data_IF_603328453831
#
_entry.id   IF_603328453831
#
_cell.length_a   1.000
_cell.length_b   1.000
_cell.length_c   1.000
_cell.angle_alpha   90.00
_cell.angle_beta   90.00
_cell.angle_gamma   90.00
#
_symmetry.space_group_name_H-M   'P 1'
#
loop_
_entity.id
_entity.type
_entity.pdbx_description
1 polymer ?
#
# COMPACT_ATOMS: atom_id res chain seq x y z
N UNK A 1 -23.60 -7.16 -0.51
CA UNK A 1 -23.76 -5.59 -0.42
C UNK A 1 -22.82 -5.09 0.12
N UNK A 2 -22.87 -5.12 1.36
CA UNK A 2 -21.67 -4.37 2.15
C UNK A 2 -20.13 -4.53 1.93
N UNK A 3 -19.59 -5.76 1.53
CA UNK A 3 -18.42 -5.47 1.18
C UNK A 3 -17.97 -5.05 -0.03
N UNK A 4 -19.08 -4.84 -1.07
CA UNK A 4 -18.94 -3.99 -2.32
C UNK A 4 -18.50 -2.97 -1.70
N UNK A 5 -19.27 -2.21 -0.53
CA UNK A 5 -19.34 -0.75 -0.37
C UNK A 5 -18.35 -0.46 -0.14
N UNK A 6 -17.85 -1.61 1.38
CA UNK A 6 -16.45 -1.52 1.85
C UNK A 6 -15.65 -1.17 0.98
N UNK A 7 -15.28 -2.35 -0.30
CA UNK A 7 -14.43 -2.60 -1.56
C UNK A 7 -14.11 -1.06 -1.76
N UNK A 8 -15.09 -0.82 -2.07
CA UNK A 8 -15.13 1.12 -2.95
C UNK A 8 -14.66 2.20 -1.93
N UNK A 9 -14.72 1.82 -0.55
CA UNK A 9 -14.55 2.89 0.14
C UNK A 9 -13.06 2.88 0.36
N UNK A 10 -12.39 1.49 0.49
CA UNK A 10 -10.61 1.24 0.55
C UNK A 10 -10.35 1.76 -0.36
N UNK A 11 -10.53 1.58 -1.43
CA UNK A 11 -9.98 1.88 -2.90
C UNK A 11 -10.07 3.49 -2.84
N UNK A 12 -11.09 4.20 -2.58
CA UNK A 12 -11.45 5.37 -2.63
C UNK A 12 -10.54 6.43 -1.80
N UNK A 13 -10.37 5.74 -0.31
CA UNK A 13 -9.70 6.24 0.88
C UNK A 13 -7.79 5.92 -0.13
N UNK A 14 -7.75 5.05 -0.20
CA UNK A 14 -6.07 4.55 -0.95
C UNK A 14 -5.65 5.58 -1.51
N UNK A 15 -6.57 6.06 -2.59
CA UNK A 15 -6.53 6.80 -3.96
C UNK A 15 -6.29 8.14 -2.94
N UNK A 16 -7.60 8.69 -2.18
CA UNK A 16 -6.75 10.24 -1.80
C UNK A 16 -6.05 9.94 -1.10
N UNK A 17 -5.29 9.07 -0.25
CA UNK A 17 -4.08 9.08 0.22
C UNK A 17 -3.02 9.17 -0.49
N UNK A 18 -2.78 8.47 -1.68
CA UNK A 18 -1.94 8.48 -2.74
C UNK A 18 -1.59 9.83 -3.50
N UNK A 19 -2.82 10.61 -3.53
CA UNK A 19 -2.75 11.57 -4.53
C UNK A 19 -2.71 12.68 -2.93
N UNK A 20 -2.64 12.67 -1.79
CA UNK A 20 -2.26 13.81 -0.52
C UNK A 20 -1.02 13.55 -0.61
N UNK A 21 -0.41 11.83 -0.62
CA UNK A 21 1.06 11.80 -0.26
C UNK A 21 1.91 12.55 -1.54
N UNK A 22 0.99 12.13 -2.88
CA UNK A 22 1.65 12.76 -3.72
C UNK A 22 2.24 14.12 -3.60
N UNK A 23 1.18 15.64 -3.29
CA UNK A 23 0.98 16.56 -2.92
C UNK A 23 2.33 16.99 -2.04
N UNK A 24 2.61 16.00 -0.90
CA UNK A 24 2.88 16.62 0.20
C UNK A 24 4.53 16.22 -0.47
N UNK A 25 4.70 14.98 -1.28
CA UNK A 25 6.12 14.76 -2.21
C UNK A 25 6.61 15.81 -2.42
N UNK A 26 5.65 16.22 -3.49
CA UNK A 26 6.66 17.74 -4.00
C UNK A 26 6.49 18.87 -3.11
N UNK A 27 6.27 18.85 -2.06
CA UNK A 27 6.04 20.32 -1.54
C UNK A 27 6.94 20.29 -0.23
N UNK A 28 7.10 18.77 -0.43
CA UNK A 28 8.02 19.03 1.66
C UNK A 28 9.61 18.54 1.14
N UNK A 29 9.69 17.62 -0.31
CA UNK A 29 10.92 17.03 -0.41
C UNK A 29 11.67 17.47 -1.31
N UNK A 30 13.00 17.59 -0.22
CA UNK A 30 14.36 18.30 -0.50
C UNK A 30 15.20 17.01 -0.42
N UNK A 31 15.15 16.06 -0.04
CA UNK A 31 15.86 15.13 0.56
C UNK A 31 15.11 13.77 0.26
N UNK A 32 16.23 12.97 0.18
CA UNK A 32 15.58 11.77 0.30
C UNK A 32 15.17 11.13 1.94
N UNK A 33 15.67 11.75 2.83
CA UNK A 33 15.33 11.74 3.93
C UNK A 33 13.58 11.93 4.75
N UNK A 34 13.69 12.83 3.96
CA UNK A 34 11.98 13.85 4.52
C UNK A 34 11.18 12.59 3.64
N UNK A 35 11.15 11.87 2.36
CA UNK A 35 10.35 11.03 2.17
C UNK A 35 10.03 9.49 3.45
N UNK A 36 11.31 9.79 4.56
CA UNK A 36 10.99 8.77 5.54
C UNK A 36 10.40 9.53 6.51
N UNK A 37 10.90 10.74 6.72
CA UNK A 37 10.12 11.97 7.09
C UNK A 37 8.20 11.91 7.24
N UNK A 38 8.31 12.04 5.94
CA UNK A 38 6.82 12.05 5.74
C UNK A 38 6.51 10.72 6.04
N UNK A 39 6.48 9.38 5.48
CA UNK A 39 6.18 8.12 6.25
C UNK A 39 5.93 8.22 7.86
N UNK A 40 7.12 8.72 8.65
CA UNK A 40 6.87 8.96 10.26
C UNK A 40 5.69 9.39 10.46
N UNK A 41 5.59 10.95 10.05
CA UNK A 41 5.04 12.05 10.71
C UNK A 41 3.15 10.85 9.79
N UNK A 42 2.76 10.57 9.03
CA UNK A 42 1.45 10.12 8.41
C UNK A 42 1.39 8.42 9.34
N UNK A 43 2.80 7.28 9.58
CA UNK A 43 2.11 6.53 10.56
C UNK A 43 1.82 6.77 12.19
N UNK A 44 2.60 7.82 12.33
CA UNK A 44 2.22 8.37 13.76
C UNK A 44 1.05 8.96 14.04
N UNK A 45 0.56 9.67 12.62
CA UNK A 45 -0.76 10.21 12.77
C UNK A 45 -2.02 8.84 12.47
N UNK A 46 -1.74 8.22 12.24
CA UNK A 46 -2.61 6.81 12.11
C UNK A 46 -2.35 6.32 13.20
N UNK A 47 -1.25 6.22 13.81
CA UNK A 47 -1.58 5.27 15.23
C UNK A 47 -1.86 6.20 16.66
N UNK A 48 -1.65 7.43 16.18
CA UNK A 48 -2.75 8.60 17.49
C UNK A 48 -4.23 8.09 17.08
N UNK A 49 -4.83 7.94 16.22
CA UNK A 49 -6.26 7.92 15.80
C UNK A 49 -6.40 6.26 16.02
N UNK A 50 -6.06 5.23 15.86
CA UNK A 50 -5.89 3.72 16.32
C UNK A 50 -5.71 4.02 18.21
N UNK A 51 -4.75 4.45 18.66
CA UNK A 51 -4.81 4.62 19.84
C UNK A 51 -5.84 5.05 20.93
N UNK A 52 -6.67 6.18 20.05
CA UNK A 52 -7.74 6.44 20.44
C UNK A 52 -9.07 5.67 20.52
N UNK A 53 -9.15 5.03 19.60
CA UNK A 53 -10.18 3.63 19.32
C UNK A 53 -9.89 2.79 19.84
N UNK A 54 -8.36 2.72 20.82
CA UNK A 54 -8.25 1.21 21.50
C UNK A 54 -8.40 2.00 22.83
N UNK A 55 -8.29 2.64 23.47
CA UNK A 55 -8.50 3.75 24.86
C UNK A 55 -10.22 3.50 24.73
N UNK A 56 -11.01 3.69 24.05
CA UNK A 56 -12.54 4.38 24.09
C UNK A 56 -13.07 2.54 23.73
N UNK A 57 -12.40 1.91 22.73
CA UNK A 57 -13.70 0.60 22.97
C UNK A 57 -12.99 -0.43 24.11
N UNK A 58 -11.86 -0.55 24.79
CA UNK A 58 -11.09 -0.96 25.51
C UNK A 58 -10.58 -2.60 24.67
N UNK A 59 -9.76 -2.66 23.68
CA UNK A 59 -9.56 -3.63 23.07
C UNK A 59 -8.79 -4.23 23.23
N UNK A 60 -8.52 -5.34 23.69
CA UNK A 60 -7.22 -5.83 23.87
C UNK A 60 -5.66 -6.38 23.38
N UNK A 61 -4.92 -5.95 23.69
CA UNK A 61 -3.75 -7.11 23.24
C UNK A 61 -3.08 -8.20 23.60
N UNK A 62 -3.43 -9.01 22.32
CA UNK A 62 -2.21 -10.24 23.21
C UNK A 62 -0.83 -10.25 22.46
N UNK A 63 -0.11 -11.03 22.90
CA UNK A 63 1.29 -11.24 22.61
C UNK A 63 1.51 -11.61 21.00
N UNK A 64 0.62 -12.50 20.66
CA UNK A 64 0.85 -12.07 18.80
C UNK A 64 0.13 -11.70 18.43
N UNK A 65 -0.82 -10.76 18.87
CA UNK A 65 -1.01 -9.66 18.10
C UNK A 65 0.21 -8.96 18.11
N UNK A 66 0.77 -7.95 19.46
CA UNK A 66 2.13 -6.96 19.10
C UNK A 66 3.04 -7.82 18.31
N UNK A 67 3.34 -8.92 18.19
CA UNK A 67 4.43 -9.64 17.67
C UNK A 67 4.69 -9.61 16.31
N UNK A 68 3.36 -10.06 15.55
CA UNK A 68 2.91 -9.60 14.35
C UNK A 68 2.84 -8.72 13.82
N UNK A 69 2.14 -7.56 14.44
CA UNK A 69 1.82 -6.46 14.32
C UNK A 69 3.52 -5.67 14.25
N UNK A 70 4.31 -6.04 15.31
CA UNK A 70 5.91 -5.62 14.93
C UNK A 70 6.33 -6.00 13.48
N UNK A 71 6.12 -7.48 13.59
CA UNK A 71 6.92 -7.71 12.10
C UNK A 71 5.80 -7.22 10.85
N UNK A 72 4.52 -6.96 11.26
CA UNK A 72 3.86 -6.09 10.16
C UNK A 72 4.50 -4.77 9.61
N UNK A 73 4.90 -3.85 10.56
CA UNK A 73 5.19 -2.91 10.73
C UNK A 73 6.55 -2.85 10.05
N UNK A 74 7.65 -3.67 10.08
CA UNK A 74 8.74 -3.40 9.64
C UNK A 74 8.86 -4.31 8.41
N UNK A 75 8.42 -5.19 8.12
CA UNK A 75 8.06 -5.70 6.68
C UNK A 75 7.56 -4.45 5.53
N UNK A 76 6.76 -3.41 6.33
CA UNK A 76 5.99 -2.76 5.41
C UNK A 76 7.36 -1.47 5.05
N UNK A 77 7.64 -1.34 6.54
CA UNK A 77 8.80 -0.28 6.34
C UNK A 77 10.08 -0.56 5.32
N UNK A 78 10.21 -1.59 5.60
CA UNK A 78 10.88 -2.27 4.85
C UNK A 78 10.95 -2.46 3.17
N UNK A 79 10.17 -2.80 2.53
CA UNK A 79 8.84 -2.46 1.78
C UNK A 79 8.64 -1.41 0.73
N UNK A 80 8.86 0.15 1.63
CA UNK A 80 8.71 1.53 1.35
C UNK A 80 10.26 1.20 0.94
N UNK A 81 11.41 1.63 1.54
CA UNK A 81 12.89 1.63 1.73
C UNK A 81 13.06 0.85 -0.02
N UNK A 82 12.81 -0.43 -0.13
CA UNK A 82 13.23 -0.95 -1.29
C UNK A 82 12.58 -0.45 -2.40
N UNK A 83 11.21 -0.11 -2.27
CA UNK A 83 10.53 0.52 -3.31
C UNK A 83 11.42 1.94 -3.53
N UNK A 84 11.74 2.27 -2.18
CA UNK A 84 12.26 4.16 -3.06
C UNK A 84 13.63 3.50 -3.39
N UNK A 85 14.35 2.90 -3.24
CA UNK A 85 15.52 2.95 -3.62
C UNK A 85 15.86 2.50 -5.18
N UNK A 86 14.81 1.01 -5.12
CA UNK A 86 14.64 0.82 -6.87
C UNK A 86 14.51 1.93 -7.55
N UNK A 87 13.31 2.40 -7.69
CA UNK A 87 12.73 3.94 -7.87
C UNK A 87 13.89 5.22 -8.38
N UNK A 88 14.90 4.90 -7.30
CA UNK A 88 15.93 6.07 -7.67
C UNK A 88 17.07 5.07 -8.18
N UNK A 89 17.14 3.77 -8.85
CA UNK A 89 18.40 3.18 -8.96
C UNK A 89 18.29 2.54 -10.62
N UNK A 90 16.92 2.80 -10.79
CA UNK A 90 16.54 1.66 -12.37
C UNK A 90 14.71 2.81 -12.82
N UNK A 91 14.63 2.28 -14.07
CA UNK A 91 13.48 2.48 -14.63
C UNK A 91 12.33 2.24 -13.89
N UNK A 92 11.55 3.83 -14.04
CA UNK A 92 10.40 3.98 -12.83
C UNK A 92 8.95 2.69 -13.51
N UNK A 93 9.08 2.41 -15.07
CA UNK A 93 7.74 1.71 -15.58
C UNK A 93 8.47 0.11 -14.85
N UNK A 94 9.53 -0.42 -15.42
CA UNK A 94 9.89 -1.81 -14.29
C UNK A 94 9.48 -2.14 -13.21
N UNK A 95 10.39 -0.87 -12.56
CA UNK A 95 10.24 -0.58 -11.02
C UNK A 95 8.63 -1.07 -10.98
N UNK A 96 7.57 0.03 -10.92
CA UNK A 96 6.43 -0.39 -10.86
C UNK A 96 5.59 -1.54 -11.45
N UNK A 97 6.14 -2.08 -12.39
CA UNK A 97 5.40 -3.64 -12.81
C UNK A 97 5.91 -4.48 -12.17
N UNK A 98 7.15 -4.64 -11.24
CA UNK A 98 8.01 -5.35 -10.30
C UNK A 98 7.01 -5.15 -8.97
N UNK A 99 6.53 -4.03 -8.60
CA UNK A 99 5.76 -3.85 -7.20
C UNK A 99 4.52 -4.22 -7.40
N UNK A 100 3.59 -3.57 -8.51
CA UNK A 100 2.46 -4.09 -8.71
C UNK A 100 2.18 -5.93 -9.15
N UNK A 101 3.36 -6.54 -9.57
CA UNK A 101 3.12 -8.02 -9.67
C UNK A 101 3.76 -8.37 -8.14
N UNK A 102 3.69 -8.08 -7.35
CA UNK A 102 3.90 -8.35 -5.62
C UNK A 102 2.57 -9.09 -5.54
N UNK A 103 1.49 -8.37 -6.25
CA UNK A 103 -0.06 -8.73 -6.09
C UNK A 103 -0.29 -10.42 -6.02
N UNK A 104 1.14 -10.95 -6.57
CA UNK A 104 0.58 -12.28 -6.95
C UNK A 104 1.17 -13.47 -5.44
N UNK A 105 1.82 -12.74 -4.71
CA UNK A 105 2.02 -13.47 -3.74
C UNK A 105 1.06 -13.47 -2.96
N UNK A 106 0.33 -12.54 -1.93
CA UNK A 106 -0.94 -12.78 -1.07
C UNK A 106 -2.58 -13.33 -1.94
N UNK A 107 -2.43 -13.08 -3.47
CA UNK A 107 -3.64 -13.80 -4.11
C UNK A 107 -3.39 -15.08 -3.80
N UNK A 108 -1.81 -15.87 -4.81
CA UNK A 108 -1.69 -17.36 -4.35
C UNK A 108 -1.41 -17.75 -2.93
N UNK A 109 -1.45 -16.97 -2.10
CA UNK A 109 -0.80 -17.39 -0.53
C UNK A 109 -2.36 -18.05 -0.01
N UNK A 110 -3.31 -17.63 -0.29
CA UNK A 110 -4.87 -18.27 -0.07
C UNK A 110 -4.98 -20.04 -0.88
N UNK A 111 -4.23 -20.12 -2.07
CA UNK A 111 -4.60 -21.28 -2.29
C UNK A 111 -3.80 -22.28 -1.39
N UNK A 112 -2.45 -21.78 -1.18
CA UNK A 112 -1.66 -22.61 -0.67
C UNK A 112 -1.32 -22.40 0.95
N UNK A 113 -2.17 -21.85 2.07
CA UNK A 113 -1.96 -21.79 2.99
C UNK A 113 -3.49 -22.08 3.79
N UNK A 114 -4.16 -21.50 2.86
CA UNK A 114 -6.02 -21.78 3.40
C UNK A 114 -7.01 -22.32 2.30
N UNK A 115 -6.33 -23.21 1.27
CA UNK A 115 -7.30 -24.19 0.63
C UNK A 115 -8.33 -23.10 -0.14
N UNK A 116 -8.47 -21.99 -0.40
CA UNK A 116 -9.08 -20.85 -1.28
C UNK A 116 -8.94 -21.78 -2.81
N UNK A 117 -10.09 -21.66 -2.96
CA UNK A 117 -10.23 -22.52 -4.40
C UNK A 117 -9.97 -21.13 -5.72
N UNK A 118 -9.29 -21.48 -6.41
CA UNK A 118 -8.60 -20.96 -8.03
C UNK A 118 -9.12 -21.59 -9.32
N UNK A 119 -9.83 -20.32 -9.79
CA UNK A 119 -10.26 -20.79 -10.98
C UNK A 119 -8.93 -20.24 -12.06
N UNK A 120 -8.99 -20.89 -13.08
CA UNK A 120 -8.11 -20.02 -14.01
C UNK A 120 -8.47 -18.71 -14.63
N UNK A 121 -9.71 -18.14 -14.40
CA UNK A 121 -10.05 -16.94 -14.50
C UNK A 121 -9.44 -16.21 -13.96
N UNK A 122 -9.40 -16.54 -11.94
CA UNK A 122 -8.86 -15.56 -11.51
C UNK A 122 -7.07 -15.27 -11.77
N UNK A 123 -6.63 -16.75 -12.41
CA UNK A 123 -5.35 -16.75 -12.07
C UNK A 123 -4.94 -15.81 -13.68
N UNK A 124 -5.86 -16.03 -14.52
CA UNK A 124 -5.70 -14.94 -15.84
C UNK A 124 -5.80 -13.40 -15.41
N UNK A 125 -7.01 -13.00 -14.66
CA UNK A 125 -7.21 -12.13 -14.61
C UNK A 125 -6.05 -11.20 -13.26
N UNK A 126 -5.71 -11.94 -12.84
CA UNK A 126 -4.23 -11.29 -11.23
C UNK A 126 -3.49 -10.90 -12.94
N UNK A 127 -2.65 -11.55 -13.79
CA UNK A 127 -2.11 -11.93 -14.52
C UNK A 127 -1.91 -10.21 -15.89
N UNK A 128 -3.39 -10.06 -15.88
CA UNK A 128 -3.79 -8.99 -16.67
C UNK A 128 -3.75 -7.80 -16.24
N UNK A 129 -4.36 -7.58 -14.89
CA UNK A 129 -4.25 -6.68 -13.58
C UNK A 129 -2.68 -6.56 -13.56
N UNK A 130 -1.56 -6.80 -13.57
CA UNK A 130 -0.18 -6.89 -13.30
C UNK A 130 -0.11 -5.87 -14.96
N UNK A 131 -0.79 -6.25 -16.15
CA UNK A 131 -0.47 -5.62 -17.17
C UNK A 131 -0.72 -4.32 -17.24
N UNK A 132 -2.47 -3.98 -16.33
CA UNK A 132 -2.78 -3.06 -16.71
C UNK A 132 -2.25 -1.70 -15.53
N UNK A 133 -1.44 -2.33 -14.57
CA UNK A 133 -0.07 -1.62 -13.70
C UNK A 133 0.75 -1.28 -14.43
N UNK A 134 1.26 -1.74 -14.93
CA UNK A 134 2.37 -1.27 -16.29
C UNK A 134 2.43 -0.70 -17.32
N UNK A 135 1.05 -0.20 -17.96
CA UNK A 135 0.74 0.42 -18.65
C UNK A 135 0.41 1.72 -18.20
N UNK A 136 -0.05 1.83 -16.57
CA UNK A 136 -0.47 3.14 -16.06
C UNK A 136 0.92 3.26 -15.43
N UNK A 137 1.80 3.02 -15.67
CA UNK A 137 3.07 3.50 -14.70
C UNK A 137 3.79 4.43 -15.59
N UNK A 138 3.61 4.19 -17.46
CA UNK A 138 4.22 5.16 -18.61
C UNK A 138 5.84 4.51 -18.75
N UNK A 139 6.39 5.48 -19.88
CA UNK A 139 7.67 5.00 -20.22
C UNK A 139 8.65 5.74 -19.13
N UNK A 140 9.06 4.77 -18.49
CA UNK A 140 10.40 5.03 -17.68
C UNK A 140 11.99 5.23 -18.33
N UNK A 141 12.85 6.49 -18.50
CA UNK A 141 13.86 5.57 -18.75
C UNK A 141 15.16 5.58 -17.46
N UNK A 142 16.47 4.80 -17.68
CA UNK A 142 17.22 4.20 -17.16
C UNK A 142 17.21 3.09 -17.13
N UNK A 143 19.16 2.62 -16.87
CA UNK A 143 19.50 1.55 -17.26
C UNK A 143 18.95 0.74 -15.84
N UNK A 144 19.47 -0.75 -16.40
CA UNK A 144 18.97 -2.10 -14.85
C UNK A 144 20.57 -2.57 -14.84
N UNK A 145 20.13 -2.44 -13.24
CA UNK A 145 21.27 -2.60 -12.45
C UNK A 145 21.10 -4.09 -11.35
N UNK A 146 22.21 -5.04 -11.25
CA UNK A 146 21.97 -6.28 -10.06
C UNK A 146 21.75 -5.45 -8.66
N UNK A 147 22.03 -4.23 -9.00
CA UNK A 147 21.77 -3.54 -7.49
C UNK A 147 20.13 -3.09 -7.03
N UNK A 148 19.49 -2.36 -8.43
CA UNK A 148 18.55 -2.11 -8.76
C UNK A 148 17.29 -3.24 -8.79
N UNK A 149 17.46 -4.59 -9.05
CA UNK A 149 16.81 -5.50 -9.56
C UNK A 149 16.84 -6.57 -7.78
N UNK A 150 17.86 -6.55 -7.08
CA UNK A 150 18.10 -6.55 -5.49
C UNK A 150 16.94 -5.88 -4.63
N UNK A 151 16.68 -4.69 -5.34
CA UNK A 151 15.99 -3.41 -4.83
C UNK A 151 14.64 -3.67 -5.24
N UNK A 152 14.37 -4.10 -6.35
CA UNK A 152 13.06 -4.45 -6.82
C UNK A 152 12.27 -5.94 -6.40
N UNK A 153 13.52 -6.54 -6.22
CA UNK A 153 12.94 -8.15 -5.47
C UNK A 153 12.71 -7.89 -3.72
N UNK A 154 13.35 -7.32 -3.51
CA UNK A 154 13.07 -7.15 -1.72
C UNK A 154 12.06 -6.07 -2.10
N UNK A 155 11.12 -5.46 -2.69
CA UNK A 155 10.28 -4.46 -2.47
C UNK A 155 9.15 -5.89 -2.91
N UNK A 156 9.22 -6.55 -4.32
CA UNK A 156 8.25 -7.46 -4.42
C UNK A 156 7.94 -8.43 -3.34
N UNK A 157 8.69 -9.26 -2.34
CA UNK A 157 9.01 -9.68 -1.47
C UNK A 157 8.05 -9.42 0.04
N UNK A 158 9.14 -8.11 0.21
CA UNK A 158 8.35 -8.03 1.82
C UNK A 158 7.07 -6.62 1.15
N UNK A 159 6.36 -6.10 0.32
CA UNK A 159 5.15 -5.26 0.22
C UNK A 159 4.06 -6.57 -0.23
N UNK A 160 4.79 -7.66 -0.69
CA UNK A 160 3.39 -8.87 -1.19
C UNK A 160 3.22 -9.76 0.31
N UNK A 161 4.48 -9.65 0.79
CA UNK A 161 4.20 -10.41 2.07
C UNK A 161 2.88 -9.73 3.22
N UNK A 162 2.87 -8.56 3.01
CA UNK A 162 1.80 -7.22 3.88
C UNK A 162 0.22 -8.14 3.88
N UNK A 163 0.38 -8.76 2.31
CA UNK A 163 -1.47 -9.13 2.77
C UNK A 163 -1.74 -10.29 3.44
N UNK A 164 -0.34 -11.51 3.09
CA UNK A 164 -0.23 -12.75 4.05
C UNK A 164 -0.03 -12.11 5.19
N UNK A 165 0.31 -11.17 6.04
CA UNK A 165 0.78 -11.13 6.89
C UNK A 165 -0.75 -10.43 7.41
N UNK A 166 -1.85 -10.19 6.96
CA UNK A 166 -2.88 -9.36 7.19
C UNK A 166 -4.06 -10.61 7.28
N UNK A 167 -4.04 -11.33 6.19
CA UNK A 167 -4.79 -13.07 6.57
C UNK A 167 -4.38 -13.78 7.69
N UNK A 168 -3.53 -13.80 8.08
CA UNK A 168 -2.95 -14.83 8.96
C UNK A 168 -3.30 -14.05 10.57
N UNK A 169 -3.59 -13.01 10.79
CA UNK A 169 -3.83 -12.13 12.18
C UNK A 169 -5.31 -12.44 11.84
N UNK A 170 -6.07 -11.64 10.45
CA UNK A 170 -7.37 -12.15 10.49
C UNK A 170 -8.46 -13.51 10.78
N UNK A 171 -7.61 -14.65 10.29
CA UNK A 171 -7.58 -16.08 10.29
C UNK A 171 -7.33 -16.85 11.51
N UNK A 172 -6.88 -15.99 12.75
CA UNK A 172 -6.07 -15.73 13.72
C UNK A 172 -7.28 -16.12 14.62
N UNK A 173 -7.18 -16.60 15.75
CA UNK A 173 -7.98 -16.40 16.99
C UNK A 173 -8.41 -14.86 17.40
N UNK A 174 -7.10 -13.99 17.61
CA UNK A 174 -7.49 -12.96 18.10
C UNK A 174 -7.78 -11.76 17.03
N UNK A 175 -8.18 -12.41 15.79
CA UNK A 175 -8.98 -11.50 14.71
C UNK A 175 -10.00 -9.97 15.18
N UNK A 176 -10.06 -10.37 16.45
CA UNK A 176 -11.07 -8.79 17.03
C UNK A 176 -9.69 -7.88 17.27
N UNK A 177 -8.54 -8.29 17.30
CA UNK A 177 -7.77 -7.28 18.04
C UNK A 177 -6.89 -6.32 16.72
N UNK A 178 -8.40 -6.41 15.76
CA UNK A 178 -7.77 -5.50 14.43
C UNK A 178 -6.73 -4.50 14.38
N UNK A 179 -7.69 -3.67 15.61
CA UNK A 179 -6.83 -1.93 15.84
C UNK A 179 -5.78 -2.64 16.71
N UNK A 180 -5.85 -2.97 17.72
CA UNK A 180 -4.09 -2.93 18.17
C UNK A 180 -3.06 -3.32 17.56
N UNK A 181 -3.71 -4.65 16.59
CA UNK A 181 -2.59 -5.08 15.73
C UNK A 181 -2.18 -4.01 14.52
N UNK A 182 -3.20 -3.30 13.75
CA UNK A 182 -2.57 -2.36 13.05
C UNK A 182 -1.89 -0.71 13.82
N UNK A 183 -2.39 -0.46 15.12
CA UNK A 183 -1.53 0.43 15.82
C UNK A 183 -0.21 -0.11 16.06
N UNK A 184 0.06 -1.46 16.45
CA UNK A 184 1.44 -1.83 16.85
C UNK A 184 2.30 -1.59 15.28
N UNK A 185 1.69 -2.00 14.75
CA UNK A 185 2.07 -2.12 13.24
C UNK A 185 2.32 -0.65 12.35
N UNK A 186 1.54 0.31 12.92
CA UNK A 186 2.29 1.89 12.93
C UNK A 186 3.12 2.07 13.59
N UNK A 187 2.74 2.30 14.97
CA UNK A 187 3.73 2.62 15.52
C UNK A 187 5.93 2.15 15.41
N UNK A 188 5.14 0.72 14.84
CA UNK A 188 6.46 0.34 14.28
C UNK A 188 7.11 1.01 13.61
N UNK A 189 6.43 0.63 12.48
CA UNK A 189 7.00 1.73 10.81
C UNK A 189 7.02 3.05 11.23
N UNK A 190 6.44 3.58 12.03
CA UNK A 190 6.94 5.44 12.12
C UNK A 190 8.43 5.33 13.02
N UNK A 191 8.62 4.19 13.78
CA UNK A 191 9.48 4.21 14.70
C UNK A 191 10.93 3.92 13.63
N UNK A 192 10.82 2.51 12.83
CA UNK A 192 11.66 2.32 11.61
C UNK A 192 11.98 3.80 10.92
N UNK A 193 11.08 4.39 10.62
CA UNK A 193 11.13 5.47 9.69
C UNK A 193 12.07 6.30 10.13
N UNK A 194 11.26 6.84 11.28
CA UNK A 194 11.98 8.18 12.43
C UNK A 194 14.10 7.85 12.20
N UNK A 195 14.46 5.92 12.44
CA UNK A 195 15.57 5.79 12.51
C UNK A 195 16.26 6.01 11.37
N UNK A 196 15.79 5.77 9.82
CA UNK A 196 16.31 5.69 8.58
C UNK A 196 16.11 7.16 8.45
N UNK A 197 15.64 8.24 9.30
CA UNK A 197 15.88 9.56 8.66
C UNK A 197 16.46 10.63 9.28
N UNK A 198 17.51 10.07 10.54
CA UNK A 198 18.33 10.73 11.06
C UNK A 198 19.49 10.56 10.49
N UNK A 199 20.26 11.46 10.83
CA UNK A 199 21.97 12.00 10.40
C UNK A 199 22.88 12.02 11.03
N UNK A 200 23.81 10.76 11.14
CA UNK A 200 24.51 10.95 11.78
C UNK A 200 25.26 11.45 11.39
N UNK A 201 26.19 12.95 12.28
CA UNK A 201 26.72 13.94 11.48
C UNK A 201 26.70 15.23 10.60
N UNK A 202 25.04 15.17 9.95
CA UNK A 202 25.34 16.19 8.79
C UNK A 202 24.16 17.39 9.98
N UNK A 203 24.07 18.38 9.48
CA UNK A 203 23.36 19.95 9.78
C UNK A 203 22.12 19.21 9.38
N UNK A 204 21.05 18.98 10.65
CA UNK A 204 19.37 18.36 10.06
C UNK A 204 18.98 19.98 9.91
N UNK A 205 18.30 20.32 8.67
CA UNK A 205 17.67 21.19 8.35
C UNK A 205 16.57 21.11 8.93
N UNK A 206 15.74 21.97 9.48
CA UNK A 206 14.86 21.66 10.17
C UNK A 206 13.16 21.60 9.02
N UNK A 207 12.74 20.75 9.87
CA UNK A 207 12.14 19.92 8.67
C UNK A 207 10.64 20.54 9.61
N UNK A 208 10.65 22.12 8.91
CA UNK A 208 9.43 22.86 9.05
C UNK A 208 7.99 23.35 8.07
N UNK A 209 7.04 22.56 8.52
CA UNK A 209 6.12 22.44 8.03
C UNK A 209 4.94 23.45 8.36
N UNK A 210 3.87 24.30 7.45
CA UNK A 210 3.03 25.57 7.75
C UNK A 210 2.13 24.31 7.63
N UNK A 211 1.17 25.32 8.42
CA UNK A 211 -0.41 24.87 8.85
C UNK A 211 -1.27 23.93 7.63
N UNK A 212 -1.44 24.39 6.59
CA UNK A 212 -1.71 23.56 5.46
C UNK A 212 -0.98 22.34 5.41
N UNK A 213 0.53 22.01 5.21
CA UNK A 213 1.01 20.85 5.65
C UNK A 213 0.42 19.87 6.48
N UNK A 214 0.09 20.26 7.43
CA UNK A 214 0.13 19.70 8.97
C UNK A 214 -1.58 19.04 8.60
N UNK A 215 -1.95 20.04 8.24
CA UNK A 215 -3.80 19.53 7.90
C UNK A 215 -3.99 18.18 6.84
N UNK A 216 -3.27 18.17 5.83
CA UNK A 216 -2.80 17.59 4.93
C UNK A 216 -2.36 16.18 5.34
N UNK A 217 -1.32 16.31 6.02
CA UNK A 217 -0.54 14.68 6.90
C UNK A 217 -1.52 14.21 7.59
N UNK A 218 -2.55 14.65 8.70
CA UNK A 218 -3.49 14.74 9.20
C UNK A 218 -4.88 13.82 8.33
N UNK A 219 -4.75 14.38 7.43
CA UNK A 219 -6.04 13.69 5.84
C UNK A 219 -5.12 12.57 5.49
N UNK A 220 -3.59 12.90 5.38
CA UNK A 220 -3.30 11.09 4.75
C UNK A 220 -3.24 9.98 5.70
N UNK A 221 -3.31 10.51 7.10
CA UNK A 221 -3.05 9.47 8.37
C UNK A 221 -4.42 8.73 7.97
N UNK A 222 -5.42 9.82 8.47
CA UNK A 222 -6.66 9.31 8.57
C UNK A 222 -7.13 8.49 7.14
N UNK A 223 -6.85 8.55 5.94
CA UNK A 223 -7.34 8.26 4.54
C UNK A 223 -6.84 6.66 4.61
N UNK A 224 -5.31 6.49 5.35
CA UNK A 224 -4.29 5.47 5.50
C UNK A 224 -4.97 4.81 6.06
N UNK A 225 -5.75 5.35 7.67
CA UNK A 225 -6.12 4.43 8.52
C UNK A 225 -7.26 3.61 8.06
N UNK A 226 -8.21 4.40 7.43
CA UNK A 226 -9.49 3.78 6.86
C UNK A 226 -9.21 2.43 5.76
N UNK A 227 -8.09 2.49 4.89
CA UNK A 227 -7.95 2.01 3.93
C UNK A 227 -7.23 0.66 4.77
N UNK A 228 -6.73 0.79 5.51
CA UNK A 228 -5.57 -0.24 6.18
C UNK A 228 -6.87 -1.30 6.82
N UNK A 229 -7.74 -0.43 8.26
CA UNK A 229 -8.72 -0.96 8.49
C UNK A 229 -9.87 -2.00 7.81
N UNK A 230 -9.99 -1.29 6.99
CA UNK A 230 -11.20 -1.84 5.99
C UNK A 230 -10.38 -3.03 5.10
N UNK A 231 -9.29 -2.76 4.88
CA UNK A 231 -8.16 -4.01 4.02
C UNK A 231 -8.02 -5.00 4.86
N UNK A 232 -7.98 -4.96 6.19
CA UNK A 232 -7.54 -5.75 7.14
C UNK A 232 -8.79 -6.27 7.61
N UNK A 233 -9.86 -6.37 7.47
CA UNK A 233 -11.21 -6.92 7.84
C UNK A 233 -11.33 -7.79 6.35
N UNK A 234 -11.45 -6.56 5.60
CA UNK A 234 -11.91 -7.70 4.24
C UNK A 234 -10.72 -8.77 3.67
N UNK A 235 -9.50 -8.83 4.13
CA UNK A 235 -8.81 -10.42 3.74
C UNK A 235 -8.91 -11.04 4.99
N UNK A 236 -9.78 -11.08 5.57
CA UNK A 236 -10.25 -12.14 6.90
C UNK A 236 -11.73 -13.02 6.18
N UNK A 237 -12.14 -11.98 5.22
CA UNK A 237 -13.63 -12.32 4.83
C UNK A 237 -13.69 -13.04 2.90
N UNK A 238 -13.22 -12.34 2.25
CA UNK A 238 -13.13 -12.29 0.79
C UNK A 238 -11.75 -13.33 0.43
N UNK A 239 -11.94 -13.93 -0.63
CA UNK A 239 -10.51 -15.30 -1.19
C UNK A 239 -9.72 -14.18 -1.13
N UNK A 240 -7.96 -14.43 -0.79
CA UNK A 240 -6.86 -13.40 -1.46
C UNK A 240 -7.15 -13.37 -2.88
N UNK A 241 -7.45 -14.46 -3.82
CA UNK A 241 -7.24 -14.17 -5.18
C UNK A 241 -8.06 -13.57 -5.69
N UNK A 242 -9.66 -12.88 -4.97
CA UNK A 242 -10.27 -12.02 -5.39
C UNK A 242 -9.75 -10.36 -5.13
N UNK A 243 -10.06 -10.55 -3.47
CA UNK A 243 -9.22 -9.19 -3.09
C UNK A 243 -8.31 -8.92 -3.15
N UNK A 244 -7.05 -8.97 -3.50
CA UNK A 244 -5.91 -8.14 -3.44
C UNK A 244 -5.71 -7.65 -4.85
N UNK A 245 -6.20 -8.69 -5.69
CA UNK A 245 -6.64 -7.93 -7.47
C UNK A 245 -7.53 -6.99 -7.46
N UNK A 246 -8.70 -7.00 -6.59
CA UNK A 246 -9.44 -6.03 -7.19
C UNK A 246 -9.46 -4.54 -6.35
N UNK A 247 -8.68 -4.55 -4.72
CA UNK A 247 -7.86 -3.30 -4.56
C UNK A 247 -7.26 -2.55 -4.92
N UNK A 248 -5.97 -3.31 -5.59
CA UNK A 248 -4.97 -2.92 -6.37
C UNK A 248 -5.67 -2.42 -7.89
N UNK A 249 -6.33 -3.30 -8.71
CA UNK A 249 -7.14 -3.01 -10.05
C UNK A 249 -7.77 -1.43 -9.54
N UNK A 250 -8.57 -1.65 -9.07
CA UNK A 250 -9.56 -0.38 -8.27
C UNK A 250 -8.78 0.84 -8.06
N UNK A 251 -8.01 0.36 -7.16
CA UNK A 251 -7.02 1.43 -7.15
C UNK A 251 -6.44 2.28 -8.54
N UNK A 252 -5.74 1.26 -9.41
CA UNK A 252 -5.22 1.90 -10.70
C UNK A 252 -6.08 2.33 -11.52
N UNK A 253 -7.77 2.17 -11.40
CA UNK A 253 -8.58 2.56 -12.29
C UNK A 253 -8.97 3.98 -12.14
N UNK A 254 -8.88 4.07 -10.51
CA UNK A 254 -9.60 5.08 -9.91
C UNK A 254 -8.66 6.36 -9.88
N UNK A 255 -7.55 6.23 -10.06
CA UNK A 255 -6.20 6.68 -10.18
C UNK A 255 -6.39 7.04 -11.55
N UNK A 256 -6.46 6.82 -12.07
CA UNK A 256 -6.17 7.24 -13.97
C UNK A 256 -7.51 8.13 -13.83
N UNK A 257 -8.90 7.81 -13.55
CA UNK A 257 -10.20 8.44 -13.50
C UNK A 257 -9.49 10.10 -12.96
N UNK A 258 -8.91 9.83 -11.36
CA UNK A 258 -9.09 11.19 -10.49
C UNK A 258 -7.91 11.79 -11.21
N UNK A 259 -6.66 11.16 -12.16
CA UNK A 259 -5.61 12.13 -12.67
C UNK A 259 -6.08 12.89 -13.89
N UNK A 260 -7.02 12.40 -14.84
CA UNK A 260 -8.33 12.91 -15.88
C UNK A 260 -8.76 13.81 -15.49
N UNK A 261 -9.45 13.82 -14.42
CA UNK A 261 -10.38 14.65 -13.63
C UNK A 261 -10.37 15.75 -12.77
N UNK A 262 -9.84 15.67 -11.86
CA UNK A 262 -9.02 16.39 -10.87
C UNK A 262 -7.87 17.37 -11.27
N UNK A 263 -6.76 16.39 -11.86
CA UNK A 263 -5.98 17.10 -12.45
C UNK A 263 -5.86 17.36 -13.78
N UNK A 264 -7.10 17.31 -14.32
CA UNK A 264 -6.66 17.73 -15.66
C UNK A 264 -5.94 16.94 -17.19
N UNK A 265 -5.13 16.03 -16.60
CA UNK A 265 -3.89 15.26 -17.29
C UNK A 265 -4.91 14.75 -18.44
N UNK A 266 -3.84 15.01 -19.60
CA UNK A 266 -4.43 14.19 -20.75
C UNK A 266 -4.29 13.02 -20.91
N UNK A 267 -5.16 12.48 -21.56
CA UNK A 267 -5.47 11.12 -21.77
C UNK A 267 -4.48 10.54 -23.25
N UNK A 268 -3.41 10.25 -22.61
CA UNK A 268 -2.83 9.44 -23.42
C UNK A 268 -3.33 7.77 -23.67
N UNK A 269 -2.88 7.77 -24.98
CA UNK A 269 -3.50 6.00 -25.78
C UNK A 269 -2.91 4.93 -25.07
N UNK A 270 -2.01 4.76 -23.85
CA UNK A 270 -1.33 4.66 -23.14
C UNK A 270 -2.11 4.36 -21.59
N UNK A 271 -2.59 5.10 -21.26
CA UNK A 271 -3.81 5.53 -19.60
C UNK A 271 -5.03 4.74 -20.60
N UNK A 272 -5.61 5.34 -21.49
CA UNK A 272 -7.18 4.42 -21.65
C UNK A 272 -6.25 2.82 -22.27
N UNK A 273 -5.41 2.74 -22.69
CA UNK A 273 -5.44 1.10 -22.48
C UNK A 273 -5.07 0.54 -21.18
N UNK A 274 -4.28 1.09 -20.39
CA UNK A 274 -4.36 0.67 -19.05
C UNK A 274 -5.89 0.40 -18.21
N UNK A 275 -6.51 1.56 -18.85
CA UNK A 275 -7.88 1.51 -18.13
C UNK A 275 -8.73 0.51 -18.66
N UNK A 276 -8.83 0.26 -20.00
CA UNK A 276 -9.39 -0.77 -20.44
C UNK A 276 -8.97 -2.54 -20.03
N UNK A 277 -7.26 -2.48 -20.09
CA UNK A 277 -6.93 -3.69 -19.57
C UNK A 277 -7.22 -3.81 -17.85
N UNK A 278 -7.41 -2.98 -17.31
CA UNK A 278 -7.85 -3.21 -15.84
C UNK A 278 -9.12 -3.52 -15.74
N UNK A 279 -10.14 -2.62 -16.48
CA UNK A 279 -11.44 -3.47 -16.72
C UNK A 279 -11.96 -4.55 -17.38
N UNK A 280 -11.32 -5.09 -18.23
CA UNK A 280 -11.19 -6.28 -18.37
C UNK A 280 -11.13 -7.62 -17.61
N UNK A 281 -9.65 -6.84 -16.43
CA UNK A 281 -9.12 -7.81 -15.43
C UNK A 281 -10.04 -7.96 -14.42
N UNK A 282 -10.91 -6.82 -13.80
CA UNK A 282 -11.88 -6.78 -13.34
C UNK A 282 -13.01 -7.80 -12.99
N UNK A 283 -13.63 -7.38 -14.40
CA UNK A 283 -14.49 -8.33 -15.06
C UNK A 283 -14.10 -9.76 -14.76
N UNK A 284 -12.79 -10.71 -15.25
CA UNK A 284 -12.30 -11.73 -15.20
C UNK A 284 -12.49 -11.94 -13.80
N UNK A 285 -11.90 -11.03 -12.31
CA UNK A 285 -12.13 -11.52 -11.26
C UNK A 285 -13.32 -11.74 -10.41
N UNK A 286 -14.12 -10.78 -10.79
CA UNK A 286 -15.09 -10.91 -10.72
C UNK A 286 -16.58 -11.93 -10.91
N UNK A 287 -16.62 -12.35 -12.10
CA UNK A 287 -17.44 -12.80 -13.03
C UNK A 287 -17.02 -14.69 -12.97
N UNK A 288 -16.08 -14.91 -12.02
CA UNK A 288 -15.36 -15.89 -12.47
C UNK A 288 -15.46 -17.37 -11.12
#
# INVERSE_FOLDING_TARGET
>A
MLHYLLLLLSVTANVTYSSLYNHLGKTVLHDRRDAFRINMWVDLGASVLLAGYVLLSGSGFSLYTVLLGMVFGCVTALGAVCKLKALEKGPMSLTILLITASMVIPAFSGALFWQEAISVWKIAGTFVMILAGYLAAGKGEGKTSRIWLAYCIGAFLFIGSVGILQKIHQTSPWREQKISFLLVAFLTASVFCAILSRNPGGKTQPFQLTKKQWLIFGLCSICMTLNNVINLHLSGILPSVLFFPIVNGGTTVLSVLTALILFREKLTKRKLAALCVALAALSMLIFS
#
